data_IF_320373993797
#
_entry.id   IF_320373993797
#
_cell.length_a   1.000
_cell.length_b   1.000
_cell.length_c   1.000
_cell.angle_alpha   90.00
_cell.angle_beta   90.00
_cell.angle_gamma   90.00
#
_symmetry.space_group_name_H-M   'P 1'
#
loop_
_entity.id
_entity.type
_entity.pdbx_description
1 polymer ?
#
# COMPACT_ATOMS: atom_id res chain seq x y z
N UNK A 1 -15.31 -6.75 1.87
CA UNK A 1 -14.51 -5.81 0.94
C UNK A 1 -14.20 -6.52 -0.23
N UNK A 2 -14.35 -5.63 -1.25
CA UNK A 2 -13.82 -6.17 -2.98
C UNK A 2 -12.64 -5.46 -3.03
N UNK A 3 -11.30 -5.84 -3.86
CA UNK A 3 -9.97 -5.09 -3.98
C UNK A 3 -10.29 -4.49 -4.93
N UNK A 4 -9.98 -2.92 -5.34
CA UNK A 4 -10.04 -2.03 -5.99
C UNK A 4 -9.60 -2.39 -7.35
N UNK A 5 -9.96 -1.95 -8.61
CA UNK A 5 -9.82 -2.61 -9.93
C UNK A 5 -8.23 -2.24 -10.64
N UNK A 6 -7.78 -1.30 -10.23
CA UNK A 6 -6.51 -0.67 -10.31
C UNK A 6 -5.03 -1.30 -10.17
N UNK A 7 -5.50 -3.06 -8.70
CA UNK A 7 -4.61 -3.38 -7.54
C UNK A 7 -4.54 -4.87 -8.62
N UNK A 8 -5.29 -5.15 -9.95
CA UNK A 8 -5.65 -6.54 -10.30
C UNK A 8 -4.39 -7.08 -11.12
N UNK A 9 -3.34 -6.28 -11.14
CA UNK A 9 -1.69 -6.49 -12.02
C UNK A 9 -0.79 -7.22 -11.26
N UNK A 10 -0.79 -8.59 -11.12
CA UNK A 10 0.38 -9.61 -10.55
C UNK A 10 1.59 -9.54 -11.35
N UNK A 11 2.75 -9.00 -10.86
CA UNK A 11 3.67 -8.84 -11.41
C UNK A 11 4.78 -10.00 -10.17
N UNK A 12 4.93 -11.21 -10.25
CA UNK A 12 6.13 -11.96 -9.92
C UNK A 12 6.95 -11.48 -10.16
N UNK A 13 8.40 -12.00 -8.82
CA UNK A 13 9.60 -11.93 -9.24
C UNK A 13 10.42 -10.48 -9.44
N UNK A 14 10.53 -9.66 -8.45
CA UNK A 14 11.82 -9.04 -7.66
C UNK A 14 11.68 -8.98 -5.56
N UNK A 15 12.36 -8.90 -5.08
CA UNK A 15 12.42 -9.31 -3.67
C UNK A 15 11.59 -8.05 -3.14
N UNK A 16 11.27 -7.07 -3.60
CA UNK A 16 11.10 -5.77 -3.00
C UNK A 16 9.44 -5.71 -3.59
N UNK A 17 8.61 -6.52 -4.68
CA UNK A 17 7.77 -6.32 -5.35
C UNK A 17 6.40 -6.79 -4.25
N UNK A 18 5.38 -5.82 -3.89
CA UNK A 18 4.19 -6.03 -3.00
C UNK A 18 3.28 -6.61 -4.00
N UNK A 19 3.04 -8.32 -3.46
CA UNK A 19 1.97 -8.66 -3.94
C UNK A 19 0.82 -8.68 -3.18
N UNK A 20 -0.41 -8.32 -3.58
CA UNK A 20 -2.04 -8.53 -3.50
C UNK A 20 -1.97 -10.10 -3.30
N UNK A 21 -2.50 -10.52 -1.77
CA UNK A 21 -3.09 -12.24 -1.60
C UNK A 21 -3.80 -11.79 -0.63
N UNK A 22 -4.66 -12.86 -0.17
CA UNK A 22 -5.08 -12.59 1.23
C UNK A 22 -4.79 -13.02 2.23
N UNK A 23 -4.70 -12.83 3.67
CA UNK A 23 -4.71 -12.89 4.94
C UNK A 23 -5.05 -14.40 5.10
N UNK A 24 -3.98 -15.06 5.21
CA UNK A 24 -3.83 -16.81 5.98
C UNK A 24 -5.17 -16.83 7.58
N UNK A 25 -5.59 -15.90 7.86
CA UNK A 25 -6.15 -16.43 9.11
C UNK A 25 -7.34 -15.22 8.78
N UNK A 26 -7.85 -14.39 8.72
CA UNK A 26 -9.24 -13.45 8.56
C UNK A 26 -9.40 -13.84 6.88
N UNK A 27 -9.08 -13.95 5.74
CA UNK A 27 -9.16 -14.23 4.30
C UNK A 27 -9.42 -12.28 3.80
N UNK A 28 -9.46 -11.12 4.32
CA UNK A 28 -9.32 -10.52 4.16
C UNK A 28 -7.80 -9.93 2.57
N UNK A 29 -8.04 -9.24 2.01
CA UNK A 29 -7.43 -8.67 0.98
C UNK A 29 -6.73 -7.74 1.98
N UNK A 30 -4.83 -8.39 1.50
CA UNK A 30 -3.60 -7.88 2.04
C UNK A 30 -2.90 -7.48 1.02
N UNK A 31 -1.80 -6.64 1.35
CA UNK A 31 -0.59 -6.72 0.29
C UNK A 31 0.68 -7.02 1.36
N UNK A 32 1.55 -7.75 0.55
CA UNK A 32 2.98 -8.25 0.82
C UNK A 32 3.71 -8.11 0.54
N UNK A 33 4.83 -7.78 1.19
CA UNK A 33 6.64 -7.43 0.21
C UNK A 33 7.20 -7.15 1.58
N UNK A 34 8.56 -6.84 1.03
CA UNK A 34 9.34 -6.42 1.69
C UNK A 34 9.50 -4.86 1.94
N UNK A 35 9.95 -4.77 3.16
CA UNK A 35 9.38 -2.98 3.42
C UNK A 35 10.75 -2.52 3.75
N UNK A 36 11.98 -2.89 3.48
CA UNK A 36 13.33 -2.35 3.20
C UNK A 36 14.25 -2.83 2.69
N UNK A 37 15.36 -2.02 1.84
CA UNK A 37 16.63 -2.43 1.20
C UNK A 37 17.22 -3.36 1.77
N UNK A 38 17.82 -2.87 3.04
CA UNK A 38 18.50 -3.50 3.96
C UNK A 38 17.83 -4.13 5.32
N UNK A 39 18.29 -5.28 5.59
CA UNK A 39 17.80 -5.97 7.23
C UNK A 39 16.38 -5.72 6.69
N UNK A 40 14.92 -6.17 5.76
CA UNK A 40 13.84 -5.76 5.41
C UNK A 40 12.74 -6.44 6.47
N UNK A 41 12.18 -6.50 6.68
CA UNK A 41 10.87 -7.57 7.20
C UNK A 41 10.17 -7.45 5.95
N UNK A 42 9.34 -8.50 6.30
CA UNK A 42 8.14 -8.57 5.67
C UNK A 42 6.67 -7.80 6.23
N UNK A 43 6.61 -6.94 4.83
CA UNK A 43 5.38 -6.45 5.63
C UNK A 43 4.36 -6.78 4.80
N UNK A 44 3.28 -6.92 5.53
CA UNK A 44 1.84 -7.27 5.85
C UNK A 44 0.45 -5.77 5.62
N UNK A 45 0.51 -5.18 4.57
CA UNK A 45 -0.50 -3.80 4.69
C UNK A 45 -2.16 -3.95 4.74
N UNK A 46 -2.73 -3.20 5.08
CA UNK A 46 -4.39 -3.35 4.52
C UNK A 46 -4.46 -2.52 3.08
N UNK A 47 -5.20 -3.00 2.20
CA UNK A 47 -4.49 -1.99 0.62
C UNK A 47 -5.67 -1.33 0.35
N UNK A 48 -6.08 -0.13 1.52
CA UNK A 48 -6.58 0.60 1.61
C UNK A 48 -6.08 1.82 2.47
N UNK A 49 -5.68 3.31 1.36
CA UNK A 49 -4.84 4.20 2.49
C UNK A 49 -5.68 4.94 3.44
N UNK A 50 -4.87 5.60 4.14
CA UNK A 50 -5.46 6.04 5.47
C UNK A 50 -5.05 7.66 5.04
N UNK A 51 -6.03 8.45 5.77
CA UNK A 51 -5.04 9.93 5.77
C UNK A 51 -4.47 10.12 6.85
N UNK A 52 -3.62 11.56 7.07
CA UNK A 52 -2.64 11.96 8.01
C UNK A 52 -3.16 11.36 9.99
N UNK A 53 -4.50 11.57 9.75
CA UNK A 53 -5.50 11.35 11.02
C UNK A 53 -4.99 10.13 11.04
N UNK A 54 -5.00 9.29 9.95
CA UNK A 54 -5.45 7.66 10.46
C UNK A 54 -4.12 7.31 10.35
N UNK A 55 -3.53 7.69 9.62
CA UNK A 55 -1.21 7.27 10.36
C UNK A 55 -1.53 7.47 11.71
N UNK A 56 -1.79 8.94 12.07
CA UNK A 56 -1.66 9.35 13.80
C UNK A 56 -2.20 8.21 14.80
N UNK A 57 -3.17 8.17 14.06
CA UNK A 57 -3.82 7.01 14.87
C UNK A 57 -3.52 5.03 14.54
N UNK A 58 -3.01 4.96 14.18
CA UNK A 58 -2.36 3.56 13.42
C UNK A 58 -0.94 3.68 14.57
N UNK A 59 -0.31 4.53 14.44
CA UNK A 59 0.96 4.63 15.39
C UNK A 59 0.62 4.69 16.95
N UNK A 60 0.01 5.50 17.07
CA UNK A 60 -0.61 5.79 18.68
C UNK A 60 -1.07 3.97 19.14
N UNK A 61 -1.67 3.19 18.01
CA UNK A 61 -2.17 1.86 18.38
C UNK A 61 -0.55 0.64 17.89
N UNK A 62 0.40 0.92 18.09
CA UNK A 62 1.38 0.60 17.98
C UNK A 62 1.49 -0.19 16.25
N UNK A 63 1.02 0.42 15.64
CA UNK A 63 1.05 -0.06 14.26
C UNK A 63 2.07 0.37 13.10
N UNK A 64 2.82 -0.52 12.65
CA UNK A 64 3.75 0.32 11.68
C UNK A 64 2.89 1.11 10.56
N UNK A 65 2.97 1.97 9.45
CA UNK A 65 2.61 2.72 8.43
C UNK A 65 3.52 2.42 7.05
N UNK A 66 3.19 2.50 6.05
CA UNK A 66 3.79 2.37 4.72
C UNK A 66 3.54 3.32 3.79
N UNK A 67 4.60 3.74 2.87
CA UNK A 67 4.10 4.44 1.68
C UNK A 67 4.49 3.49 0.83
N UNK A 68 2.92 3.40 -0.38
CA UNK A 68 2.91 2.65 -1.28
C UNK A 68 3.81 2.80 -2.59
N UNK A 69 4.94 2.70 -2.92
CA UNK A 69 5.76 3.29 -4.18
C UNK A 69 5.34 2.60 -5.27
N UNK A 70 5.44 3.16 -6.34
CA UNK A 70 5.15 2.59 -7.66
C UNK A 70 5.87 2.69 -8.81
N UNK A 71 7.25 2.59 -8.25
CA UNK A 71 8.31 2.43 -9.37
C UNK A 71 7.95 1.71 -10.93
N UNK A 72 8.60 2.43 -11.68
CA UNK A 72 8.66 1.11 -12.80
C UNK A 72 7.42 0.19 -13.06
N UNK A 73 6.42 0.80 -12.66
CA UNK A 73 4.73 -0.38 -12.63
C UNK A 73 5.20 -1.48 -11.36
N UNK A 74 5.87 -1.56 -10.31
CA UNK A 74 6.05 -2.12 -9.52
C UNK A 74 5.31 -1.84 -7.76
N UNK A 75 5.16 -2.39 -7.36
CA UNK A 75 4.37 -1.78 -6.27
C UNK A 75 5.47 -2.48 -5.24
N UNK A 76 5.45 -1.49 -4.16
CA UNK A 76 6.64 -1.76 -2.97
C UNK A 76 5.98 -1.08 -1.43
N UNK A 77 6.28 -1.55 -0.70
CA UNK A 77 6.28 -1.30 1.11
C UNK A 77 7.39 -0.54 1.09
N UNK A 78 7.21 0.95 1.35
CA UNK A 78 8.37 1.19 2.82
C UNK A 78 7.87 1.81 3.69
N UNK A 79 9.09 1.33 4.54
CA UNK A 79 8.00 1.27 6.25
C UNK A 79 8.41 3.23 6.36
N UNK A 80 7.57 3.84 6.71
CA UNK A 80 7.62 5.41 7.06
C UNK A 80 7.82 4.92 8.65
N UNK A 81 8.93 5.67 8.75
CA UNK A 81 9.50 6.33 9.87
C UNK A 81 9.87 7.36 10.27
N UNK A 82 10.42 8.02 11.34
CA UNK A 82 10.67 9.52 11.69
C UNK A 82 11.29 10.14 10.19
N UNK A 83 11.52 9.62 9.64
CA UNK A 83 12.14 10.45 8.65
C UNK A 83 11.24 11.29 7.58
N UNK A 84 10.47 9.30 7.00
CA UNK A 84 9.49 10.03 6.44
C UNK A 84 7.84 10.56 6.72
N UNK A 85 8.55 10.18 8.12
CA UNK A 85 6.56 11.29 8.80
C UNK A 85 6.97 12.46 8.57
N UNK A 86 8.18 13.18 9.20
CA UNK A 86 8.71 14.63 9.04
C UNK A 86 8.55 15.09 7.58
N UNK A 87 8.30 14.49 6.89
CA UNK A 87 8.82 14.66 5.08
C UNK A 87 7.13 14.85 4.72
N UNK A 88 7.33 15.45 3.43
CA UNK A 88 6.12 15.78 2.51
C UNK A 88 5.66 14.15 2.32
N UNK A 89 4.07 14.53 2.66
CA UNK A 89 3.43 12.98 2.11
C UNK A 89 3.61 12.70 0.97
N UNK A 90 4.01 12.25 0.06
CA UNK A 90 4.04 12.39 -1.65
C UNK A 90 3.18 10.57 -1.86
N UNK A 91 3.15 9.81 -1.08
CA UNK A 91 2.47 8.50 -1.27
C UNK A 91 1.24 7.97 -1.09
N UNK A 92 0.39 6.99 -1.03
CA UNK A 92 -0.68 6.99 -0.44
C UNK A 92 -0.22 6.24 0.54
N UNK A 93 -0.48 6.38 1.98
CA UNK A 93 0.42 5.78 3.07
C UNK A 93 -1.35 4.71 3.66
N UNK A 94 -0.71 3.18 3.48
CA UNK A 94 -1.21 2.13 4.05
C UNK A 94 -0.65 1.87 5.39
N UNK A 95 -1.70 1.49 6.09
CA UNK A 95 -1.57 0.67 7.85
C UNK A 95 -1.44 -0.77 7.48
N UNK A 96 -0.46 -1.12 8.56
CA UNK A 96 -0.02 -2.54 8.77
C UNK A 96 -1.38 -3.17 8.95
N UNK A 97 -1.68 -4.73 8.40
CA UNK A 97 -2.47 -5.29 8.78
C UNK A 97 -2.78 -6.10 9.96
N UNK A 98 -3.95 -6.00 10.55
CA UNK A 98 -4.12 -6.48 11.76
C UNK A 98 -5.29 -7.01 11.92
N UNK A 99 -5.51 -8.88 12.07
CA UNK A 99 -6.95 -9.50 11.58
C UNK A 99 -7.69 -8.26 12.46
N UNK A 100 -8.96 -8.56 12.32
CA UNK A 100 -10.44 -7.66 13.31
C UNK A 100 -10.66 -6.62 13.46
N UNK A 101 -9.37 -5.76 13.12
CA UNK A 101 -8.80 -4.50 13.14
C UNK A 101 -8.92 -3.13 12.21
N UNK A 102 -9.71 -3.28 11.59
CA UNK A 102 -9.66 -2.20 9.98
C UNK A 102 -9.61 -0.74 10.62
N UNK A 103 -9.06 -0.14 10.16
CA UNK A 103 -8.62 1.46 10.18
C UNK A 103 -9.46 2.11 9.41
N UNK A 104 -11.29 1.76 9.43
CA UNK A 104 -12.06 1.79 8.38
C UNK A 104 -12.31 4.17 8.86
N UNK A 105 -12.12 4.51 10.15
CA UNK A 105 -12.86 5.22 10.45
C UNK A 105 -11.85 6.54 9.94
N UNK A 106 -10.67 6.21 8.99
CA UNK A 106 -9.70 7.44 8.14
C UNK A 106 -9.38 6.90 7.00
N UNK A 107 -10.17 6.64 6.40
CA UNK A 107 -9.66 5.89 4.78
C UNK A 107 -9.76 7.26 3.84
N UNK A 108 -8.32 7.33 3.69
CA UNK A 108 -8.42 8.20 2.26
C UNK A 108 -9.09 8.18 1.35
N UNK A 109 -10.09 9.13 0.95
CA UNK A 109 -10.51 9.13 -0.17
C UNK A 109 -9.71 9.32 -1.80
N UNK A 110 -9.24 8.27 -2.09
CA UNK A 110 -8.40 8.76 -3.30
C UNK A 110 -9.39 8.60 -4.47
N UNK A 111 -9.41 9.79 -4.84
CA UNK A 111 -10.28 10.33 -6.09
C UNK A 111 -9.16 9.21 -7.20
N UNK A 112 -9.47 8.60 -7.67
CA UNK A 112 -9.50 7.46 -9.03
C UNK A 112 -8.83 8.57 -10.02
N UNK A 113 -7.69 8.91 -9.97
CA UNK A 113 -6.99 9.64 -10.77
C UNK A 113 -7.07 9.09 -12.03
N UNK A 114 -7.88 9.36 -13.15
CA UNK A 114 -7.68 9.23 -14.70
C UNK A 114 -6.99 8.33 -15.04
N UNK A 115 -8.38 7.32 -15.35
CA UNK A 115 -8.28 6.10 -16.64
C UNK A 115 -6.98 6.38 -17.43
N UNK A 116 -6.08 5.56 -17.34
CA UNK A 116 -4.92 5.89 -18.50
C UNK A 116 -5.84 5.17 -19.96
N UNK A 117 -6.15 6.07 -20.59
CA UNK A 117 -6.14 6.24 -21.90
C UNK A 117 -5.02 5.23 -22.85
N UNK A 118 -5.31 3.96 -23.20
CA UNK A 118 -4.61 3.76 -23.94
C UNK A 118 -4.19 4.47 -25.15
N UNK A 119 -2.59 4.93 -25.70
CA UNK A 119 -2.49 6.19 -27.05
C UNK A 119 -2.96 4.98 -27.97
N UNK A 120 -4.21 5.43 -28.94
CA UNK A 120 -4.49 4.78 -29.90
C UNK A 120 -3.90 4.01 -30.66
N UNK A 121 -3.35 3.34 -31.14
CA UNK A 121 -2.29 2.86 -31.76
C UNK A 121 -0.78 3.84 -32.87
N UNK A 122 0.18 3.98 -32.48
CA UNK A 122 0.79 5.17 -32.84
C UNK A 122 0.88 5.06 -34.51
N UNK A 123 0.70 5.98 -35.32
CA UNK A 123 0.27 5.53 -37.15
C UNK A 123 2.13 5.22 -37.65
N UNK A 124 2.08 3.49 -38.05
CA UNK A 124 3.26 3.46 -38.64
C UNK A 124 2.69 2.04 -38.46
#
# INVERSE_FOLDING_TARGET
MTAPAWLLRQTGGVFRTAILGRCPRCYAPILTGLDDDNAARTARADPTPITPLGEAVALLAGRATYDLLAPYGRRELWRRDQWHISGARKHPVLPEHRCGQPLDAHIETIQAGARYVSPAEPPF
#
